data_IF_983889334228
#
_entry.id   IF_983889334228
#
_cell.length_a   1.000
_cell.length_b   1.000
_cell.length_c   1.000
_cell.angle_alpha   90.00
_cell.angle_beta   90.00
_cell.angle_gamma   90.00
#
_symmetry.space_group_name_H-M   'P 1'
#
loop_
_entity.id
_entity.type
_entity.pdbx_description
1 polymer ?
#
# COMPACT_ATOMS: atom_id res chain seq x y z
N UNK A 1 11.39 -5.35 19.07
CA UNK A 1 9.73 -4.13 18.35
C UNK A 1 9.41 -5.34 17.26
N UNK A 2 7.50 -5.96 17.48
CA UNK A 2 7.51 -5.78 16.38
C UNK A 2 6.77 -5.24 15.87
N UNK A 3 7.12 -4.75 14.78
CA UNK A 3 5.61 -3.72 13.64
C UNK A 3 4.58 -4.80 12.89
N UNK A 4 3.72 -4.13 13.22
CA UNK A 4 2.47 -4.53 13.10
C UNK A 4 2.03 -3.59 11.79
N UNK A 5 0.70 -4.13 11.10
CA UNK A 5 0.25 -3.47 9.97
C UNK A 5 -0.72 -2.32 11.12
N UNK A 6 -0.65 -1.12 10.08
CA UNK A 6 -1.60 -0.17 11.04
C UNK A 6 -2.93 -0.20 10.50
N UNK A 7 -4.12 0.36 11.49
CA UNK A 7 -5.25 0.57 11.18
C UNK A 7 -5.55 1.08 9.81
N UNK A 8 -6.43 0.75 8.89
CA UNK A 8 -6.52 1.23 7.49
C UNK A 8 -6.98 3.00 7.55
N UNK A 9 -6.31 3.69 6.97
CA UNK A 9 -7.14 5.36 6.57
C UNK A 9 -8.21 5.01 6.01
N UNK A 10 -9.20 6.32 6.20
CA UNK A 10 -10.82 5.76 6.22
C UNK A 10 -11.13 7.20 5.12
N UNK A 11 -11.90 7.06 4.17
CA UNK A 11 -12.45 8.64 3.92
C UNK A 11 -13.83 8.98 4.45
N UNK A 12 -13.87 10.38 4.30
CA UNK A 12 -15.55 11.03 4.46
C UNK A 12 -15.90 10.81 3.10
N UNK A 13 -17.23 10.73 3.10
CA UNK A 13 -18.07 11.38 2.01
C UNK A 13 -18.33 12.80 1.37
N UNK A 14 -18.01 13.42 0.70
CA UNK A 14 -18.27 14.79 0.28
C UNK A 14 -18.93 15.05 -0.86
N UNK A 15 -19.74 16.09 -1.36
CA UNK A 15 -20.88 16.60 -1.96
C UNK A 15 -20.75 15.88 -3.50
N UNK A 16 -18.80 16.60 -4.06
CA UNK A 16 -18.87 16.47 -5.25
C UNK A 16 -17.28 16.10 -5.55
N UNK A 17 -17.13 16.26 -6.70
CA UNK A 17 -15.71 15.26 -6.95
C UNK A 17 -14.86 17.07 -7.06
N UNK A 18 -15.07 17.99 -6.41
CA UNK A 18 -14.38 18.92 -6.37
C UNK A 18 -12.55 18.88 -5.89
N UNK A 19 -11.70 19.14 -6.49
CA UNK A 19 -10.59 18.68 -6.10
C UNK A 19 -9.60 20.71 -5.41
N UNK A 20 -9.44 20.28 -4.30
CA UNK A 20 -8.85 21.51 -3.80
C UNK A 20 -7.31 22.01 -4.21
N UNK A 21 -7.08 22.86 -4.73
CA UNK A 21 -5.52 23.26 -5.25
C UNK A 21 -4.22 22.39 -4.40
N UNK A 22 -3.45 22.11 -5.00
CA UNK A 22 -2.41 21.11 -3.68
C UNK A 22 -2.92 19.57 -3.37
N UNK A 23 -4.37 19.25 -4.20
CA UNK A 23 -4.79 17.39 -3.83
C UNK A 23 -4.15 17.01 -5.10
N UNK A 24 -4.36 15.42 -4.64
CA UNK A 24 -4.13 14.51 -5.84
C UNK A 24 -5.37 14.01 -6.28
N UNK A 25 -5.75 13.28 -7.27
CA UNK A 25 -7.09 12.74 -7.63
C UNK A 25 -6.62 11.13 -8.05
N UNK A 26 -6.83 10.41 -7.49
CA UNK A 26 -7.24 8.60 -8.28
C UNK A 26 -8.74 8.06 -7.82
N UNK A 27 -8.63 7.24 -9.37
CA UNK A 27 -9.68 6.76 -9.38
C UNK A 27 -10.04 5.95 -8.56
N UNK A 28 -11.25 5.89 -7.56
CA UNK A 28 -11.59 5.22 -6.89
C UNK A 28 -12.15 3.49 -7.17
N UNK A 29 -11.68 2.55 -6.96
CA UNK A 29 -11.93 1.41 -7.12
C UNK A 29 -13.38 0.71 -6.65
N UNK A 30 -13.87 0.43 -7.26
CA UNK A 30 -15.01 -0.92 -6.69
C UNK A 30 -14.35 -2.01 -6.44
N UNK A 31 -13.36 -2.50 -5.31
CA UNK A 31 -13.31 -3.74 -4.90
C UNK A 31 -12.68 -3.94 -3.59
N UNK A 32 -12.32 -5.03 -2.72
CA UNK A 32 -11.77 -5.31 -1.83
C UNK A 32 -10.20 -4.32 -1.39
N UNK A 33 -10.22 -3.40 0.10
CA UNK A 33 -9.50 -3.09 0.78
C UNK A 33 -8.34 -4.22 1.10
N UNK A 34 -7.25 -4.50 0.62
CA UNK A 34 -6.30 -5.48 0.88
C UNK A 34 -5.25 -4.42 1.42
N UNK A 35 -4.45 -4.57 2.56
CA UNK A 35 -3.01 -4.05 2.98
C UNK A 35 -1.92 -5.09 3.02
N UNK A 36 -0.89 -5.28 2.70
CA UNK A 36 0.01 -6.05 2.13
C UNK A 36 1.17 -5.97 3.11
N UNK A 37 1.91 -6.75 3.61
CA UNK A 37 3.25 -6.76 4.33
C UNK A 37 3.90 -7.69 4.20
N UNK A 38 5.15 -7.17 3.73
CA UNK A 38 6.62 -8.03 3.90
C UNK A 38 7.53 -7.86 5.34
N UNK A 39 7.55 -9.10 5.84
CA UNK A 39 8.70 -8.85 6.92
C UNK A 39 9.73 -9.17 6.38
N UNK A 40 10.91 -9.34 7.56
CA UNK A 40 12.08 -9.80 7.01
C UNK A 40 13.00 -10.79 7.48
N UNK A 41 11.92 -11.42 8.24
CA UNK A 41 12.20 -12.60 8.32
C UNK A 41 11.42 -13.39 7.18
N UNK A 42 10.56 -12.85 5.66
CA UNK A 42 10.02 -13.41 4.96
C UNK A 42 8.78 -13.88 4.87
N UNK A 43 8.09 -13.55 5.89
CA UNK A 43 6.69 -13.61 6.16
C UNK A 43 5.87 -12.49 5.40
N UNK A 44 4.81 -12.64 5.32
CA UNK A 44 3.80 -12.15 4.27
C UNK A 44 2.38 -11.92 4.86
N UNK A 45 1.75 -10.65 4.86
CA UNK A 45 0.69 -10.93 5.67
C UNK A 45 -0.22 -9.72 4.54
N UNK A 46 -1.12 -10.56 4.42
CA UNK A 46 -2.55 -9.80 3.74
C UNK A 46 -3.92 -9.76 4.74
N UNK A 47 -4.10 -8.53 4.69
CA UNK A 47 -4.67 -8.35 5.55
C UNK A 47 -6.24 -7.34 4.91
N UNK A 48 -7.76 -7.59 5.06
CA UNK A 48 -8.28 -7.12 4.75
C UNK A 48 -8.40 -5.73 5.55
N UNK A 49 -9.48 -4.93 5.18
CA UNK A 49 -9.97 -3.65 5.98
C UNK A 49 -10.41 -4.08 7.45
N UNK A 50 -11.22 -4.97 8.01
CA UNK A 50 -11.33 -5.64 9.58
C UNK A 50 -10.07 -6.61 9.84
N UNK A 51 -9.01 -6.39 9.45
CA UNK A 51 -7.51 -6.96 9.77
C UNK A 51 -7.80 -8.66 9.82
N UNK A 52 -8.92 -9.11 9.23
CA UNK A 52 -8.83 -10.57 8.82
C UNK A 52 -7.94 -10.97 7.58
N UNK A 53 -7.11 -11.63 8.22
CA UNK A 53 -5.67 -12.56 7.34
C UNK A 53 -6.61 -13.27 6.25
N UNK A 54 -6.73 -12.46 4.69
CA UNK A 54 -6.79 -13.18 3.65
C UNK A 54 -5.65 -14.28 3.27
N UNK A 55 -4.23 -13.93 3.81
CA UNK A 55 -3.40 -14.77 2.79
C UNK A 55 -3.30 -15.74 2.10
N UNK A 56 -4.30 -16.83 3.05
CA UNK A 56 -4.26 -18.14 1.96
C UNK A 56 -5.18 -18.11 1.23
N UNK A 57 -6.13 -17.12 0.41
CA UNK A 57 -7.39 -16.87 -0.42
C UNK A 57 -6.64 -16.49 -1.54
N UNK A 58 -5.86 -15.36 -1.51
CA UNK A 58 -4.85 -14.92 -2.50
C UNK A 58 -3.55 -15.49 -2.64
N UNK A 59 -3.17 -16.57 -3.03
CA UNK A 59 -1.76 -17.54 -3.20
C UNK A 59 -0.94 -16.60 -4.03
N UNK A 60 -1.34 -16.33 -5.02
CA UNK A 60 -0.78 -14.98 -6.44
C UNK A 60 -0.29 -13.73 -5.96
N UNK A 61 -0.70 -13.17 -4.99
CA UNK A 61 -0.25 -11.89 -4.28
C UNK A 61 0.62 -12.21 -3.63
N UNK A 62 0.56 -13.17 -2.42
CA UNK A 62 1.65 -13.52 -1.62
C UNK A 62 2.97 -14.00 -2.35
N UNK A 63 2.53 -14.70 -3.34
CA UNK A 63 4.14 -15.42 -4.43
C UNK A 63 4.72 -13.80 -5.02
N UNK A 64 4.10 -12.90 -5.51
CA UNK A 64 4.62 -11.54 -5.93
C UNK A 64 4.99 -11.09 -5.00
N UNK A 65 4.38 -10.76 -3.91
CA UNK A 65 5.17 -10.03 -2.73
C UNK A 65 6.55 -10.64 -2.03
N UNK A 66 6.56 -12.06 -2.70
CA UNK A 66 7.92 -12.74 -1.92
C UNK A 66 9.50 -12.76 -3.22
N UNK A 67 8.61 -12.37 -4.34
CA UNK A 67 9.72 -12.34 -5.26
C UNK A 67 10.48 -10.39 -5.26
N UNK A 68 12.16 -11.42 -5.07
CA UNK A 68 12.97 -9.98 -4.84
C UNK A 68 13.18 -8.82 -5.67
N UNK A 69 11.79 -8.74 -7.09
CA UNK A 69 12.30 -8.66 -8.11
C UNK A 69 12.14 -6.75 -8.01
N UNK A 70 11.33 -6.24 -6.98
CA UNK A 70 10.94 -4.94 -7.04
C UNK A 70 11.84 -3.55 -6.26
N UNK A 71 12.80 -3.38 -6.59
CA UNK A 71 14.02 -2.65 -6.35
C UNK A 71 13.00 -0.94 -6.46
N UNK A 72 12.76 -0.17 -5.20
CA UNK A 72 12.49 0.71 -5.65
C UNK A 72 13.11 2.03 -6.10
N UNK A 73 12.43 2.55 -7.13
CA UNK A 73 13.75 3.37 -8.06
C UNK A 73 15.09 4.43 -7.27
N UNK A 74 15.83 4.51 -7.55
CA UNK A 74 16.96 5.43 -6.60
C UNK A 74 16.31 6.49 -6.09
N UNK A 75 16.32 7.41 -5.15
CA UNK A 75 15.51 8.56 -4.43
C UNK A 75 16.15 9.37 -5.24
N UNK A 76 15.44 9.87 -6.38
CA UNK A 76 15.34 11.39 -7.40
C UNK A 76 15.69 12.38 -6.08
N UNK A 77 15.73 12.30 -5.17
CA UNK A 77 16.03 13.90 -3.77
C UNK A 77 17.68 13.38 -3.44
N UNK A 78 18.51 13.72 -4.20
CA UNK A 78 20.03 14.42 -4.13
C UNK A 78 20.47 14.91 -5.54
N UNK A 79 20.30 14.61 -6.82
CA UNK A 79 20.87 15.07 -7.98
C UNK A 79 20.67 16.47 -8.85
N UNK A 80 19.74 17.16 -7.91
CA UNK A 80 19.99 18.70 -8.52
C UNK A 80 20.05 19.54 -7.23
N UNK A 81 21.58 19.56 -6.60
CA UNK A 81 22.34 20.26 -6.65
C UNK A 81 23.67 20.45 -7.80
N UNK A 82 23.31 21.27 -8.97
CA UNK A 82 24.28 21.18 -9.61
C UNK A 82 23.89 22.70 -10.80
N UNK A 83 24.62 23.87 -10.70
CA UNK A 83 25.34 24.81 -9.68
C UNK A 83 24.79 25.84 -9.27
#
# INVERSE_FOLDING_TARGET
>A
MTWTLPEPILTAPVPGPDLPPGSAAEPKRDGYRAQLARYADGRVLLCSRQGTDMTAAFPEIRWVALRSEYQAPPNRSNDKLIP
#
